data_IF_656653773095
#
_entry.id   IF_656653773095
#
_cell.length_a   1.000
_cell.length_b   1.000
_cell.length_c   1.000
_cell.angle_alpha   90.00
_cell.angle_beta   90.00
_cell.angle_gamma   90.00
#
_symmetry.space_group_name_H-M   'P 1'
#
loop_
_entity.id
_entity.type
_entity.pdbx_description
1 polymer ?
#
# COMPACT_ATOMS: atom_id res chain seq x y z
N UNK A 1 10.96 12.08 2.43
CA UNK A 1 11.30 11.00 3.41
C UNK A 1 11.11 9.38 3.02
N UNK A 2 10.00 8.75 3.09
CA UNK A 2 9.49 8.28 2.85
C UNK A 2 9.77 7.29 1.66
N UNK A 3 10.00 7.91 0.05
CA UNK A 3 10.06 7.53 -0.61
C UNK A 3 11.87 7.08 -0.83
N UNK A 4 12.55 7.99 -0.12
CA UNK A 4 14.24 8.11 -0.19
C UNK A 4 14.50 6.50 0.80
N UNK A 5 14.20 6.34 1.76
CA UNK A 5 14.12 5.24 2.65
C UNK A 5 13.85 3.94 2.12
N UNK A 6 12.77 4.36 0.62
CA UNK A 6 12.37 3.15 0.42
C UNK A 6 13.54 2.54 -0.71
N UNK A 7 13.83 3.28 -1.42
CA UNK A 7 14.48 3.34 -2.55
C UNK A 7 16.12 2.68 -1.78
N UNK A 8 16.77 3.28 -0.97
CA UNK A 8 17.86 2.62 0.43
C UNK A 8 17.41 1.15 0.52
N UNK A 9 16.08 1.42 1.11
CA UNK A 9 15.97 -0.23 1.04
C UNK A 9 15.90 -1.28 0.10
N UNK A 10 15.62 -0.86 -1.19
CA UNK A 10 15.39 -1.28 -2.47
C UNK A 10 16.86 -1.87 -2.64
N UNK A 11 17.44 -0.57 -2.74
CA UNK A 11 19.30 -0.93 -3.09
C UNK A 11 20.16 -2.07 -2.14
N UNK A 12 19.46 -1.68 -0.63
CA UNK A 12 20.12 -3.05 -0.06
C UNK A 12 19.82 -4.33 -0.53
N UNK A 13 18.43 -3.91 -0.57
CA UNK A 13 17.86 -5.45 -0.95
C UNK A 13 17.89 -5.96 -2.30
N UNK A 14 18.75 -5.27 -3.20
CA UNK A 14 18.91 -5.14 -4.77
C UNK A 14 17.74 -5.69 -5.33
N UNK A 15 17.08 -5.09 -5.11
CA UNK A 15 15.55 -5.06 -6.07
C UNK A 15 15.17 -3.68 -6.17
N UNK A 16 14.17 -3.42 -8.04
CA UNK A 16 14.29 -2.71 -8.47
C UNK A 16 12.57 -2.36 -8.40
N UNK A 17 12.30 -1.57 -7.63
CA UNK A 17 10.64 -0.52 -7.62
C UNK A 17 10.41 -0.60 -8.75
N UNK A 18 10.25 -1.26 -10.14
CA UNK A 18 9.92 -0.54 -11.31
C UNK A 18 8.92 -1.63 -12.10
N UNK A 19 8.34 -2.77 -12.04
CA UNK A 19 7.29 -3.14 -12.96
C UNK A 19 7.51 -4.53 -12.65
N UNK A 20 7.98 -5.51 -11.47
CA UNK A 20 7.80 -6.51 -11.51
C UNK A 20 6.73 -7.27 -11.19
N UNK A 21 5.96 -7.77 -11.75
CA UNK A 21 4.70 -8.52 -11.23
C UNK A 21 5.13 -9.58 -9.46
N UNK A 22 6.03 -9.85 -9.55
CA UNK A 22 6.24 -10.38 -8.11
C UNK A 22 7.33 -9.31 -6.87
N UNK A 23 7.30 -8.35 -7.21
CA UNK A 23 8.11 -7.21 -6.77
C UNK A 23 7.41 -7.85 -5.19
N UNK A 24 6.57 -7.90 -4.74
CA UNK A 24 5.94 -7.95 -3.38
C UNK A 24 6.41 -9.15 -2.64
N UNK A 25 6.27 -10.22 -3.64
CA UNK A 25 6.76 -11.44 -2.90
C UNK A 25 8.31 -11.90 -3.25
N UNK A 26 9.00 -11.22 -3.88
CA UNK A 26 10.68 -10.81 -3.71
C UNK A 26 11.05 -10.12 -2.40
N UNK A 27 10.27 -8.95 -2.07
CA UNK A 27 10.72 -8.20 -1.23
C UNK A 27 10.44 -9.18 0.35
N UNK A 28 8.88 -9.32 0.10
CA UNK A 28 8.70 -10.41 1.55
C UNK A 28 9.62 -11.42 1.45
N UNK A 29 10.44 -12.17 0.45
CA UNK A 29 11.31 -12.87 0.50
C UNK A 29 12.92 -12.35 1.19
N UNK A 30 13.09 -11.34 0.92
CA UNK A 30 14.68 -10.87 1.60
C UNK A 30 14.07 -10.23 2.44
N UNK A 31 13.16 -9.23 2.76
CA UNK A 31 13.20 -9.00 4.18
C UNK A 31 12.85 -9.67 5.56
N UNK A 32 13.20 -10.56 6.02
CA UNK A 32 13.66 -11.47 7.11
C UNK A 32 13.65 -10.14 8.23
N UNK A 33 12.72 -9.78 8.49
CA UNK A 33 12.59 -8.52 9.65
C UNK A 33 11.15 -8.97 10.44
N UNK A 34 11.44 -9.32 11.88
CA UNK A 34 10.52 -9.55 13.01
C UNK A 34 9.29 -8.58 13.07
N UNK A 35 9.71 -7.54 13.03
CA UNK A 35 8.42 -6.34 12.49
C UNK A 35 8.11 -6.21 11.34
N UNK A 36 8.72 -6.86 10.61
CA UNK A 36 7.37 -7.00 9.30
C UNK A 36 6.81 -8.09 8.89
N UNK A 37 7.11 -9.24 9.84
CA UNK A 37 6.28 -10.76 9.89
C UNK A 37 4.58 -10.55 10.17
N UNK A 38 4.21 -9.71 11.35
CA UNK A 38 2.95 -8.70 11.25
C UNK A 38 2.51 -7.82 9.80
N UNK A 39 3.06 -7.32 9.20
CA UNK A 39 2.44 -6.39 7.98
C UNK A 39 2.47 -7.06 6.74
N UNK A 40 3.31 -8.24 6.83
CA UNK A 40 3.10 -9.66 5.90
C UNK A 40 2.17 -10.15 5.94
N UNK A 41 1.90 -10.81 6.97
CA UNK A 41 0.72 -11.27 7.09
C UNK A 41 -0.84 -10.85 6.87
N UNK A 42 -0.59 -9.79 7.20
CA UNK A 42 -2.00 -8.79 6.85
C UNK A 42 -1.90 -8.46 5.62
N UNK A 43 -1.16 -8.01 4.39
CA UNK A 43 -0.81 -7.91 3.44
C UNK A 43 -1.34 -9.11 2.28
N UNK A 44 -0.88 -10.55 3.45
CA UNK A 44 -1.30 -11.88 2.57
C UNK A 44 -2.51 -12.29 2.91
N UNK A 45 -3.10 -11.79 3.61
CA UNK A 45 -4.21 -12.16 4.11
C UNK A 45 -5.49 -11.08 2.85
N UNK A 46 -5.07 -10.07 2.81
CA UNK A 46 -5.85 -9.06 1.94
C UNK A 46 -5.64 -9.69 0.71
N UNK A 47 -4.40 -10.45 -0.18
CA UNK A 47 -4.22 -11.27 -1.27
C UNK A 47 -4.61 -12.24 -1.68
N UNK A 48 -5.08 -13.15 -0.48
CA UNK A 48 -5.58 -14.46 -0.46
C UNK A 48 -6.94 -14.26 -0.77
N UNK A 49 -7.83 -13.32 -0.68
CA UNK A 49 -9.06 -12.54 -1.25
C UNK A 49 -9.46 -13.60 -2.43
N UNK A 50 -10.69 -14.25 -2.47
CA UNK A 50 -10.98 -14.76 -4.02
C UNK A 50 -10.97 -13.85 -4.76
N UNK A 51 -11.57 -12.79 -4.82
CA UNK A 51 -11.61 -11.46 -5.90
C UNK A 51 -10.90 -11.13 -6.40
N UNK A 52 -9.35 -11.67 -5.77
CA UNK A 52 -8.41 -11.10 -6.52
C UNK A 52 -7.36 -12.13 -7.34
N UNK A 53 -8.10 -13.25 -7.16
CA UNK A 53 -7.88 -14.39 -8.28
C UNK A 53 -6.33 -15.17 -8.04
N UNK A 54 -5.55 -14.56 -6.42
CA UNK A 54 -3.63 -14.51 -6.65
C UNK A 54 -3.36 -13.59 -7.27
N UNK A 55 -3.62 -12.50 -7.50
CA UNK A 55 -3.29 -11.33 -8.44
C UNK A 55 -3.14 -11.58 -9.67
N UNK A 56 -3.86 -12.86 -10.45
CA UNK A 56 -4.45 -12.99 -11.92
C UNK A 56 -5.60 -12.20 -12.48
N UNK A 57 -6.52 -11.68 -11.27
CA UNK A 57 -7.29 -10.89 -11.93
C UNK A 57 -7.41 -9.94 -12.98
N UNK A 58 -6.46 -9.23 -13.06
CA UNK A 58 -6.17 -8.25 -14.48
C UNK A 58 -4.46 -8.03 -15.14
N UNK A 59 -4.00 -9.58 -15.19
CA UNK A 59 -2.88 -9.69 -15.48
C UNK A 59 -2.74 -9.93 -16.74
N UNK A 60 -3.54 -9.55 -17.93
CA UNK A 60 -3.57 -9.47 -19.30
C UNK A 60 -4.36 -7.81 -20.13
N UNK A 61 -4.84 -7.69 -18.72
CA UNK A 61 -5.24 -6.28 -19.18
C UNK A 61 -4.34 -5.09 -18.98
N UNK A 62 -3.81 -4.51 -19.96
CA UNK A 62 -2.89 -3.22 -19.87
C UNK A 62 -3.36 -1.99 -19.17
N UNK A 63 -3.89 -1.92 -18.03
CA UNK A 63 -4.41 -0.82 -17.08
C UNK A 63 -3.17 -0.28 -16.44
N UNK A 64 -2.59 0.68 -17.69
CA UNK A 64 -1.65 1.30 -17.15
C UNK A 64 -2.71 2.62 -16.64
N UNK A 65 -3.12 2.38 -15.86
CA UNK A 65 -3.98 3.52 -14.94
C UNK A 65 -2.88 4.26 -14.17
N UNK A 66 -2.48 5.72 -15.35
CA UNK A 66 -1.95 6.63 -14.32
C UNK A 66 -2.84 7.09 -13.63
N UNK A 67 -3.11 6.73 -12.15
CA UNK A 67 -3.14 7.66 -11.23
C UNK A 67 -2.71 9.07 -11.37
N UNK A 68 -3.78 10.26 -11.52
CA UNK A 68 -3.17 11.51 -11.72
C UNK A 68 -3.35 12.26 -10.27
N UNK A 69 -3.47 11.71 -9.07
CA UNK A 69 -3.64 12.11 -7.72
C UNK A 69 -2.72 10.70 -6.57
N UNK A 70 -2.07 11.08 -5.29
CA UNK A 70 -1.45 10.16 -4.80
C UNK A 70 -2.41 10.52 -3.69
N UNK A 71 -3.37 11.28 -3.71
CA UNK A 71 -4.25 11.57 -2.57
C UNK A 71 -4.48 9.93 -1.95
N UNK A 72 -5.49 10.14 -1.00
CA UNK A 72 -6.03 9.30 -0.05
C UNK A 72 -6.79 8.17 -0.96
N UNK A 73 -7.73 8.40 -1.72
CA UNK A 73 -8.54 7.73 -2.43
C UNK A 73 -7.65 7.35 -3.85
N UNK A 74 -6.61 7.79 -4.27
CA UNK A 74 -5.77 7.49 -5.19
C UNK A 74 -5.00 6.72 -5.21
N UNK A 75 -4.43 6.40 -3.82
CA UNK A 75 -3.44 5.35 -3.32
C UNK A 75 -4.35 4.15 -3.07
N UNK A 76 -5.44 4.57 -2.34
CA UNK A 76 -6.08 3.72 -1.67
C UNK A 76 -6.38 2.41 -3.09
N UNK A 77 -6.94 3.63 -4.51
CA UNK A 77 -7.17 2.62 -5.18
C UNK A 77 -5.80 1.73 -6.36
N UNK A 78 -5.02 2.57 -6.24
CA UNK A 78 -3.69 2.01 -6.26
C UNK A 78 -3.37 0.70 -5.77
N UNK A 79 -3.61 0.68 -4.75
CA UNK A 79 -3.68 -0.89 -3.99
C UNK A 79 -4.40 -1.72 -4.22
N UNK A 80 -5.39 -1.70 -4.21
CA UNK A 80 -6.62 -2.88 -4.84
C UNK A 80 -6.09 -3.26 -6.76
N UNK A 81 -5.89 -2.43 -7.28
CA UNK A 81 -5.11 -2.06 -8.68
C UNK A 81 -3.75 -3.18 -8.29
N UNK A 82 -2.58 -2.85 -7.55
CA UNK A 82 -1.55 -3.63 -7.16
C UNK A 82 -2.11 -5.33 -6.90
N UNK A 83 -3.34 -5.37 -5.89
CA UNK A 83 -3.87 -6.85 -5.33
C UNK A 83 -4.25 -7.92 -6.91
N UNK A 84 -5.08 -7.28 -7.44
CA UNK A 84 -5.60 -7.62 -8.92
C UNK A 84 -4.24 -8.03 -9.90
N UNK A 85 -3.07 -7.48 -9.87
CA UNK A 85 -2.09 -7.68 -10.11
C UNK A 85 -2.01 -6.74 -11.66
N UNK A 86 -2.43 -5.79 -11.80
CA UNK A 86 -2.24 -5.14 -12.84
C UNK A 86 -0.66 -3.72 -12.10
N UNK A 87 -0.26 -3.48 -13.69
CA UNK A 87 0.59 -2.69 -13.64
C UNK A 87 0.34 -1.00 -13.02
N UNK A 88 0.00 -0.81 -12.31
CA UNK A 88 -0.26 0.97 -11.68
C UNK A 88 1.03 1.47 -11.45
N UNK A 89 0.65 2.99 -12.29
CA UNK A 89 1.87 3.98 -12.44
C UNK A 89 0.99 5.08 -11.67
N UNK A 90 1.43 5.72 -10.77
CA UNK A 90 0.93 6.44 -10.15
C UNK A 90 1.92 8.06 -10.67
N UNK A 91 1.50 8.92 -11.05
CA UNK A 91 1.75 10.44 -11.03
C UNK A 91 1.03 11.35 -9.72
N UNK A 92 1.65 12.25 -9.38
CA UNK A 92 1.69 13.19 -8.34
C UNK A 92 2.27 14.82 -8.53
N UNK A 93 1.96 15.72 -8.56
CA UNK A 93 2.32 16.93 -9.04
C UNK A 93 3.31 17.35 -7.95
N UNK A 94 2.57 17.46 -6.69
CA UNK A 94 3.00 17.82 -5.33
C UNK A 94 4.19 16.56 -4.89
N UNK A 95 4.85 16.90 -4.34
CA UNK A 95 6.07 16.47 -4.02
C UNK A 95 6.09 16.28 -2.40
N UNK A 96 4.87 17.02 -1.57
CA UNK A 96 4.73 16.70 -0.17
C UNK A 96 3.08 16.87 0.21
N UNK A 97 2.80 15.83 1.34
CA UNK A 97 1.84 16.03 2.06
C UNK A 97 1.88 17.10 2.84
N UNK A 98 1.17 18.11 2.63
CA UNK A 98 1.35 19.70 3.77
C UNK A 98 -0.41 19.66 3.74
N UNK A 99 -1.58 18.98 3.70
CA UNK A 99 -2.65 18.98 4.40
C UNK A 99 -2.84 18.87 6.01
N UNK A 100 -2.96 19.62 6.80
CA UNK A 100 -3.70 19.04 8.17
C UNK A 100 -4.47 19.03 8.47
N UNK A 101 -5.91 18.42 7.23
CA UNK A 101 -6.87 18.66 7.88
C UNK A 101 -7.54 17.19 8.27
N UNK A 102 -8.22 16.77 8.67
CA UNK A 102 -9.05 15.89 10.09
C UNK A 102 -10.20 15.49 8.96
N UNK A 103 -9.82 13.88 8.56
CA UNK A 103 -11.09 13.31 7.53
C UNK A 103 -11.64 12.38 9.02
N UNK A 104 -12.61 12.36 9.07
CA UNK A 104 -13.65 11.44 9.66
C UNK A 104 -13.58 10.20 9.19
N UNK A 105 -13.47 8.89 9.35
CA UNK A 105 -13.46 7.61 8.69
C UNK A 105 -14.58 6.73 9.47
N UNK A 106 -15.39 6.08 8.70
CA UNK A 106 -16.21 5.77 8.95
C UNK A 106 -15.91 4.25 9.77
N UNK A 107 -16.20 3.10 10.30
CA UNK A 107 -16.29 2.07 10.64
C UNK A 107 -15.71 1.44 9.84
N UNK A 108 -15.92 1.39 9.02
CA UNK A 108 -15.54 0.03 7.23
C UNK A 108 -14.34 0.36 6.94
N UNK A 109 -13.94 1.70 7.02
CA UNK A 109 -12.73 2.15 6.67
C UNK A 109 -11.81 2.11 7.31
N UNK A 110 -11.99 2.41 9.24
CA UNK A 110 -11.07 2.01 9.75
C UNK A 110 -10.59 0.28 9.63
N UNK A 111 -11.70 0.02 9.59
CA UNK A 111 -10.94 -1.97 9.50
C UNK A 111 -10.21 -2.16 8.07
N UNK A 112 -10.65 -1.59 7.19
CA UNK A 112 -9.63 -1.41 5.92
C UNK A 112 -8.49 -0.93 5.92
N UNK A 113 -8.49 0.11 6.46
CA UNK A 113 -6.89 0.54 6.94
C UNK A 113 -6.33 -0.30 8.36
N UNK A 114 -6.74 -0.57 8.94
CA UNK A 114 -6.82 -1.86 10.24
C UNK A 114 -5.74 -2.68 9.15
N UNK A 115 -6.75 -3.25 8.37
CA UNK A 115 -6.41 -4.67 7.02
C UNK A 115 -5.05 -4.21 6.40
N UNK A 116 -4.99 -2.99 6.07
CA UNK A 116 -3.53 -3.47 5.22
C UNK A 116 -2.15 -2.84 6.37
N UNK A 117 -2.48 -2.94 7.15
CA UNK A 117 -1.35 -2.51 8.47
C UNK A 117 -1.29 -1.10 9.15
N UNK A 118 -2.21 -0.32 8.47
CA UNK A 118 -2.13 1.18 9.21
C UNK A 118 -1.60 1.56 10.39
N UNK A 119 -2.07 0.97 11.15
CA UNK A 119 -1.52 0.99 12.91
C UNK A 119 -0.13 0.56 12.90
N UNK A 120 0.67 -0.26 12.12
CA UNK A 120 2.22 -0.45 12.04
C UNK A 120 2.96 1.00 11.48
N UNK A 121 2.50 1.53 10.70
CA UNK A 121 2.75 2.96 9.74
C UNK A 121 2.85 4.24 11.13
N UNK A 122 1.41 4.24 11.74
CA UNK A 122 1.06 5.28 12.46
C UNK A 122 0.56 4.48 13.63
N UNK A 123 1.39 4.22 14.65
CA UNK A 123 0.66 4.10 16.13
C UNK A 123 -0.21 4.60 16.80
N UNK A 124 -0.25 5.90 16.31
CA UNK A 124 -1.86 6.66 17.00
C UNK A 124 -3.16 6.44 16.26
N UNK A 125 -2.64 5.67 15.06
CA UNK A 125 -4.27 5.41 14.22
C UNK A 125 -4.96 4.67 15.01
N UNK A 126 -6.62 5.45 15.22
CA UNK A 126 -7.07 4.91 15.75
C UNK A 126 -7.51 3.88 17.04
N UNK A 127 -6.50 4.71 17.59
CA UNK A 127 -6.09 4.42 19.37
C UNK A 127 -7.39 4.94 20.11
N UNK A 128 -8.43 3.92 21.11
CA UNK A 128 -9.31 4.34 21.85
C UNK A 128 -10.67 4.16 20.82
N UNK A 129 -11.26 5.41 20.54
CA UNK A 129 -12.54 6.02 20.15
C UNK A 129 -11.89 6.71 19.41
N UNK A 130 -10.99 7.17 18.80
CA UNK A 130 -10.53 7.84 17.78
C UNK A 130 -10.58 7.30 16.28
N UNK A 131 -11.61 7.84 15.36
CA UNK A 131 -12.52 8.13 14.00
C UNK A 131 -11.68 8.49 13.40
N UNK A 132 -10.47 9.40 13.38
CA UNK A 132 -10.03 10.69 12.51
C UNK A 132 -8.78 10.30 12.46
N UNK A 133 -7.83 10.77 11.55
CA UNK A 133 -6.73 11.01 10.59
C UNK A 133 -6.35 12.46 9.73
N UNK A 134 -5.25 13.10 9.51
CA UNK A 134 -4.83 13.59 9.05
C UNK A 134 -4.60 13.04 7.79
N UNK A 135 -5.03 14.05 6.75
CA UNK A 135 -4.69 14.05 5.06
C UNK A 135 -2.96 14.14 4.97
#
# INVERSE_FOLDING_TARGET
ETLRAFQELCEELKLHPGGQPQFYHILRSRLHYWKAKALWAKLDKRASQREYMRGHACTSTRVQRGIRSAGPCGLRTAIELGFLGARVVLVEKRDAFSRNNVLHLWPFTIQDLRGLGAKKFYGKFCAGAIDHISE
#
